data_IF_091831640169
#
_entry.id   IF_091831640169
#
_cell.length_a   1.000
_cell.length_b   1.000
_cell.length_c   1.000
_cell.angle_alpha   90.00
_cell.angle_beta   90.00
_cell.angle_gamma   90.00
#
_symmetry.space_group_name_H-M   'P 1'
#
loop_
_entity.id
_entity.type
_entity.pdbx_description
1 polymer ?
#
# COMPACT_ATOMS: atom_id res chain seq x y z
N UNK A 1 -5.72 -9.27 -27.79
CA UNK A 1 -5.27 -9.99 -27.43
C UNK A 1 -4.53 -8.58 -25.89
N UNK A 2 -4.91 -8.95 -24.99
CA UNK A 2 -4.60 -7.94 -24.20
C UNK A 2 -3.28 -7.68 -23.81
N UNK A 3 -2.46 -6.28 -23.81
CA UNK A 3 -1.63 -6.49 -23.66
C UNK A 3 -0.81 -6.50 -21.92
N UNK A 4 -0.56 -7.48 -21.88
CA UNK A 4 0.11 -7.72 -20.61
C UNK A 4 1.36 -6.48 -20.10
N UNK A 5 2.15 -6.12 -21.36
CA UNK A 5 3.12 -5.58 -20.77
C UNK A 5 2.66 -3.64 -20.20
N UNK A 6 1.35 -3.47 -20.59
CA UNK A 6 0.94 -2.58 -19.48
C UNK A 6 0.55 -2.71 -18.79
N UNK A 7 0.05 -3.34 -17.94
CA UNK A 7 0.27 -3.69 -16.77
C UNK A 7 1.33 -4.13 -15.77
N UNK A 8 2.88 -3.93 -16.73
CA UNK A 8 4.29 -3.58 -15.73
C UNK A 8 4.24 -2.55 -15.44
N UNK A 9 5.36 -2.13 -14.56
CA UNK A 9 5.98 -1.07 -14.20
C UNK A 9 6.14 -0.03 -15.21
N UNK A 10 5.86 1.13 -15.04
CA UNK A 10 6.30 2.38 -16.52
C UNK A 10 7.65 2.09 -16.57
N UNK A 11 7.64 2.40 -18.08
CA UNK A 11 9.20 2.31 -18.66
C UNK A 11 9.60 0.84 -18.87
N UNK A 12 8.63 -0.33 -18.82
CA UNK A 12 8.78 -1.69 -18.84
C UNK A 12 8.87 -1.99 -20.26
N UNK A 13 9.86 -2.52 -20.70
CA UNK A 13 9.59 -3.01 -22.38
C UNK A 13 10.44 -4.66 -22.71
N UNK A 14 10.22 -5.22 -24.00
CA UNK A 14 10.27 -5.96 -24.12
C UNK A 14 11.65 -6.45 -24.98
N UNK A 15 13.05 -6.86 -24.47
CA UNK A 15 14.35 -7.43 -25.12
C UNK A 15 13.95 -7.47 -26.76
N UNK A 16 15.05 -7.35 -27.27
CA UNK A 16 14.80 -8.40 -28.84
C UNK A 16 14.19 -9.75 -29.12
N UNK A 17 14.58 -10.52 -28.17
CA UNK A 17 14.38 -11.71 -27.77
C UNK A 17 12.84 -12.00 -27.32
N UNK A 18 12.14 -10.79 -26.60
CA UNK A 18 10.95 -11.45 -25.95
C UNK A 18 11.19 -10.94 -24.39
N UNK A 19 12.15 -11.01 -23.73
CA UNK A 19 12.46 -10.76 -23.03
C UNK A 19 11.73 -9.71 -22.09
N UNK A 20 11.62 -9.51 -20.57
CA UNK A 20 10.78 -8.46 -20.14
C UNK A 20 11.83 -7.96 -19.36
N UNK A 21 11.93 -6.66 -19.48
CA UNK A 21 12.89 -5.28 -19.17
C UNK A 21 12.43 -4.24 -18.22
N UNK A 22 12.90 -4.68 -16.98
CA UNK A 22 12.01 -3.98 -15.68
C UNK A 22 13.26 -2.69 -15.23
N UNK A 23 13.03 -1.54 -15.04
CA UNK A 23 14.24 -0.36 -14.61
C UNK A 23 15.43 -0.65 -15.27
N UNK A 24 15.14 -0.91 -16.55
CA UNK A 24 16.58 -1.12 -17.49
C UNK A 24 16.94 -2.45 -17.71
N UNK A 25 16.57 -3.58 -16.44
CA UNK A 25 17.14 -4.71 -16.03
C UNK A 25 16.45 -5.78 -16.79
N UNK A 26 16.99 -6.61 -17.14
CA UNK A 26 16.45 -8.22 -17.93
C UNK A 26 15.75 -9.02 -16.71
N UNK A 27 14.97 -9.45 -17.00
CA UNK A 27 14.07 -10.00 -15.85
C UNK A 27 14.84 -11.56 -15.56
N UNK A 28 15.71 -11.95 -16.76
CA UNK A 28 16.31 -13.71 -16.38
C UNK A 28 17.79 -12.95 -15.43
N UNK A 29 18.03 -12.12 -15.93
CA UNK A 29 19.13 -11.33 -15.02
C UNK A 29 18.92 -11.47 -13.92
N UNK A 30 18.14 -10.48 -13.15
CA UNK A 30 17.60 -10.50 -12.39
C UNK A 30 17.19 -11.99 -11.55
N UNK A 31 16.30 -12.89 -11.93
CA UNK A 31 16.48 -14.37 -11.56
C UNK A 31 17.52 -14.85 -11.08
N UNK A 32 18.37 -14.27 -12.06
CA UNK A 32 20.13 -15.52 -11.80
C UNK A 32 20.28 -14.83 -10.72
N UNK A 33 20.57 -13.72 -10.70
CA UNK A 33 21.47 -12.71 -9.54
C UNK A 33 20.88 -12.98 -8.36
N UNK A 34 18.94 -12.87 -7.83
CA UNK A 34 19.15 -13.09 -6.91
C UNK A 34 18.27 -14.09 -6.49
N UNK A 35 18.10 -15.04 -7.49
CA UNK A 35 17.15 -16.23 -7.09
C UNK A 35 15.89 -15.74 -7.44
N UNK A 36 14.63 -16.93 -7.66
CA UNK A 36 13.14 -16.70 -7.55
C UNK A 36 12.76 -17.17 -6.11
N UNK A 37 11.36 -17.09 -5.65
CA UNK A 37 10.67 -15.82 -6.42
C UNK A 37 11.44 -14.23 -5.83
N UNK A 38 11.24 -13.09 -6.68
CA UNK A 38 11.58 -12.38 -6.54
C UNK A 38 11.00 -10.54 -6.67
N UNK A 39 10.34 -9.88 -5.83
CA UNK A 39 9.85 -8.56 -5.88
C UNK A 39 11.06 -7.99 -6.52
N UNK A 40 10.39 -7.32 -7.78
CA UNK A 40 11.05 -6.34 -8.48
C UNK A 40 10.64 -4.99 -8.60
N UNK A 41 11.26 -3.92 -7.84
CA UNK A 41 10.69 -2.68 -7.87
C UNK A 41 11.29 -1.62 -8.73
N UNK A 42 10.87 -1.42 -9.86
CA UNK A 42 11.22 -0.22 -11.34
C UNK A 42 11.24 1.27 -10.25
N UNK A 43 12.72 1.94 -9.51
CA UNK A 43 12.72 3.07 -8.84
C UNK A 43 12.56 4.10 -9.74
N UNK A 44 12.29 4.27 -10.96
CA UNK A 44 11.86 5.22 -11.81
C UNK A 44 10.52 5.54 -11.88
N UNK A 45 9.50 4.65 -12.21
CA UNK A 45 8.27 4.25 -11.87
C UNK A 45 7.68 4.67 -10.21
N UNK A 46 8.68 4.39 -9.44
CA UNK A 46 8.33 4.41 -8.06
C UNK A 46 8.00 5.93 -7.82
N UNK A 47 9.47 6.60 -8.16
CA UNK A 47 9.69 8.07 -7.82
C UNK A 47 8.57 8.77 -8.68
N UNK A 48 8.38 8.29 -9.81
CA UNK A 48 7.52 9.01 -11.06
C UNK A 48 6.01 9.60 -10.24
N UNK A 49 5.40 8.15 -9.66
CA UNK A 49 4.57 8.18 -9.36
C UNK A 49 4.37 9.05 -7.70
N UNK A 50 5.13 9.01 -7.06
CA UNK A 50 5.31 9.39 -5.81
C UNK A 50 5.27 11.26 -6.31
N UNK A 51 5.94 11.80 -7.35
CA UNK A 51 6.24 13.14 -7.76
C UNK A 51 4.86 13.72 -7.94
N UNK A 52 3.90 12.53 -8.89
CA UNK A 52 2.46 13.32 -9.65
C UNK A 52 1.72 13.58 -8.52
N UNK A 53 1.81 12.52 -7.65
CA UNK A 53 0.84 12.99 -6.31
C UNK A 53 1.08 14.06 -5.99
N UNK A 54 2.52 14.58 -5.31
CA UNK A 54 3.36 15.99 -4.79
C UNK A 54 2.90 17.05 -5.56
N UNK A 55 2.89 16.57 -6.70
CA UNK A 55 2.73 17.67 -7.84
C UNK A 55 1.32 18.09 -7.91
N UNK A 56 0.48 17.48 -8.08
CA UNK A 56 -0.89 17.34 -8.70
C UNK A 56 -1.91 18.08 -7.67
N UNK A 57 -1.30 17.24 -6.00
CA UNK A 57 -1.95 17.98 -4.86
C UNK A 57 -1.77 19.43 -4.87
N UNK A 58 -0.52 19.92 -4.65
CA UNK A 58 0.37 20.76 -4.96
C UNK A 58 -0.44 21.97 -5.25
N UNK A 59 -0.53 21.89 -6.59
CA UNK A 59 -1.19 22.80 -7.49
C UNK A 59 -2.42 22.98 -7.70
N UNK A 60 -3.43 22.31 -6.70
CA UNK A 60 -4.58 22.56 -6.70
C UNK A 60 -4.97 22.81 -5.20
N UNK A 61 -4.13 22.59 -3.99
CA UNK A 61 -3.96 23.06 -2.98
C UNK A 61 -2.59 23.48 -2.25
N UNK A 62 -2.16 24.74 -1.91
CA UNK A 62 -0.99 25.07 -1.83
C UNK A 62 -0.38 24.73 -0.74
N UNK A 63 -1.25 23.92 0.41
CA UNK A 63 -1.22 23.69 1.59
C UNK A 63 -1.57 22.55 1.49
N UNK A 64 -1.40 21.68 1.00
CA UNK A 64 -1.63 20.22 0.59
C UNK A 64 -0.25 18.91 1.48
N UNK A 65 -0.33 17.97 1.49
CA UNK A 65 0.41 17.43 2.04
C UNK A 65 0.15 15.81 1.40
N UNK A 66 0.90 15.18 0.75
CA UNK A 66 1.05 13.39 0.75
C UNK A 66 1.55 12.80 1.41
N UNK A 67 0.77 12.46 2.10
CA UNK A 67 1.72 10.99 3.31
C UNK A 67 1.69 9.89 2.70
N UNK A 68 2.29 9.06 2.37
CA UNK A 68 2.22 7.29 2.02
C UNK A 68 1.87 6.75 3.01
N UNK A 69 1.29 5.79 3.14
CA UNK A 69 0.78 4.62 3.57
C UNK A 69 1.30 3.47 3.73
N UNK A 70 2.28 3.06 4.68
CA UNK A 70 3.37 2.56 4.71
C UNK A 70 2.72 0.78 4.77
N UNK A 71 1.60 0.74 5.62
CA UNK A 71 1.44 -0.69 5.56
C UNK A 71 1.29 -1.09 3.91
N UNK A 72 0.65 -0.52 3.00
CA UNK A 72 1.10 -0.87 1.37
C UNK A 72 2.23 -1.49 1.24
N UNK A 73 3.48 -0.66 1.52
CA UNK A 73 4.44 -1.39 1.51
C UNK A 73 5.70 -0.94 2.29
N UNK A 74 5.73 -1.95 3.04
CA UNK A 74 6.76 -1.58 4.65
C UNK A 74 8.19 -1.96 4.34
N UNK A 75 8.89 -1.59 3.70
CA UNK A 75 10.32 -1.81 3.47
C UNK A 75 10.44 -0.49 3.88
N UNK A 76 11.66 -0.14 4.49
CA UNK A 76 12.35 0.86 4.57
C UNK A 76 13.02 1.76 3.60
N UNK A 77 13.21 0.84 2.56
CA UNK A 77 14.11 1.63 1.28
C UNK A 77 13.11 1.71 0.00
N UNK A 78 11.43 1.69 0.08
CA UNK A 78 10.74 2.03 -0.28
C UNK A 78 10.42 3.85 0.19
N UNK A 79 10.25 3.37 1.75
CA UNK A 79 9.58 4.46 2.59
C UNK A 79 10.68 6.10 2.30
N UNK A 80 12.14 5.30 2.52
CA UNK A 80 13.25 5.97 1.79
C UNK A 80 13.25 6.98 0.56
N UNK A 81 12.62 6.02 -0.57
CA UNK A 81 12.48 6.59 -1.64
C UNK A 81 11.06 7.94 -1.40
N UNK A 82 9.87 7.72 -0.52
CA UNK A 82 9.11 8.69 -0.59
C UNK A 82 9.58 9.96 0.56
N UNK A 83 9.91 9.80 1.27
CA UNK A 83 11.05 10.79 1.92
C UNK A 83 11.76 11.87 1.25
N UNK A 84 12.46 10.91 0.10
CA UNK A 84 13.38 11.96 -0.84
C UNK A 84 12.42 12.60 -1.90
N UNK A 85 11.34 11.81 -2.18
CA UNK A 85 10.32 12.64 -3.30
C UNK A 85 9.25 13.54 -2.17
N UNK A 86 9.55 13.88 -1.26
CA UNK A 86 9.26 14.94 -0.34
C UNK A 86 7.77 14.62 0.40
N UNK A 87 7.05 13.31 0.34
CA UNK A 87 6.37 12.98 1.23
C UNK A 87 6.65 12.62 2.40
N UNK A 88 5.65 12.97 3.21
CA UNK A 88 5.34 12.05 4.58
C UNK A 88 5.01 10.83 4.80
N UNK A 89 5.04 10.26 6.01
CA UNK A 89 4.34 8.32 6.10
C UNK A 89 3.42 8.54 6.95
N UNK A 90 2.19 7.89 6.82
CA UNK A 90 1.16 7.21 7.31
C UNK A 90 1.83 5.55 7.93
N UNK A 91 1.44 5.52 9.15
CA UNK A 91 1.87 4.27 10.06
C UNK A 91 0.77 4.15 11.39
N UNK A 92 1.03 2.57 11.58
CA UNK A 92 -0.20 2.37 11.67
C UNK A 92 0.35 1.44 13.33
N UNK A 93 1.23 1.28 13.55
CA UNK A 93 1.91 0.96 15.29
C UNK A 93 3.55 0.98 14.99
N UNK A 94 4.08 1.08 16.15
CA UNK A 94 5.28 1.10 16.62
C UNK A 94 6.55 0.52 15.61
N UNK A 95 6.67 -0.53 15.23
CA UNK A 95 7.35 -1.31 14.19
C UNK A 95 7.48 -0.48 12.62
N UNK A 96 6.55 -0.02 12.39
CA UNK A 96 6.12 1.24 11.49
C UNK A 96 7.02 2.93 11.50
N UNK A 97 6.50 3.01 13.14
CA UNK A 97 6.83 4.29 13.36
C UNK A 97 8.61 4.27 13.37
N UNK A 98 9.18 3.39 13.96
CA UNK A 98 10.68 2.53 13.70
C UNK A 98 11.40 2.37 12.31
N UNK A 99 10.60 2.18 11.29
CA UNK A 99 11.19 1.88 10.22
C UNK A 99 10.77 3.36 9.47
N UNK A 100 10.01 4.19 9.92
CA UNK A 100 9.61 5.75 9.13
C UNK A 100 11.28 6.34 9.59
N UNK A 101 11.24 6.26 10.98
CA UNK A 101 12.30 7.28 11.08
C UNK A 101 14.16 6.69 10.55
N UNK A 102 13.78 5.00 10.38
CA UNK A 102 14.86 4.56 9.86
C UNK A 102 15.00 4.90 8.32
N UNK A 103 13.90 5.52 7.35
CA UNK A 103 13.57 5.66 6.33
C UNK A 103 14.65 7.09 6.37
N UNK A 104 14.89 7.86 7.12
CA UNK A 104 14.76 9.07 7.47
C UNK A 104 13.80 10.28 7.02
N UNK A 105 12.64 9.96 7.45
CA UNK A 105 11.23 10.68 7.52
C UNK A 105 11.80 12.07 8.62
N UNK A 106 11.40 13.03 8.69
CA UNK A 106 11.21 14.03 9.25
C UNK A 106 9.84 13.45 10.08
N UNK A 107 9.99 13.58 11.74
CA UNK A 107 8.78 12.93 12.89
C UNK A 107 7.29 13.63 12.70
N UNK A 108 7.61 15.08 12.32
CA UNK A 108 6.84 16.19 12.06
C UNK A 108 5.97 15.59 10.63
N UNK A 109 6.33 14.76 9.77
CA UNK A 109 5.27 14.58 9.04
C UNK A 109 5.55 12.85 9.19
N UNK A 110 5.23 12.51 10.05
CA UNK A 110 4.85 11.16 10.36
C UNK A 110 3.09 11.25 10.74
N UNK A 111 2.58 10.44 10.36
CA UNK A 111 0.81 10.30 10.69
C UNK A 111 0.56 8.98 11.53
N UNK A 112 0.22 9.16 12.38
CA UNK A 112 -0.50 7.56 13.28
C UNK A 112 -1.48 7.45 13.35
N UNK A 113 -1.80 6.21 13.11
CA UNK A 113 -3.47 5.64 12.89
C UNK A 113 -3.26 4.57 14.24
N UNK A 114 -4.54 3.56 13.70
CA UNK A 114 -4.90 2.54 14.58
C UNK A 114 -6.23 2.11 15.66
N UNK A 115 -6.60 1.40 15.25
CA UNK A 115 -7.79 1.71 15.90
C UNK A 115 -7.51 0.82 17.59
N UNK A 116 -6.46 -0.01 18.16
CA UNK A 116 -6.01 0.07 19.46
C UNK A 116 -4.78 0.19 19.48
N UNK A 117 -4.18 1.47 19.50
CA UNK A 117 -3.06 1.76 19.81
C UNK A 117 -2.48 1.44 21.53
N UNK A 118 -1.86 0.90 21.49
CA UNK A 118 -1.38 0.60 22.97
C UNK A 118 -0.16 1.63 23.48
N UNK A 119 -0.25 1.61 24.79
CA UNK A 119 1.15 2.44 25.46
C UNK A 119 2.38 2.18 25.13
N UNK A 120 2.93 1.68 24.75
CA UNK A 120 4.25 1.51 23.78
C UNK A 120 4.32 2.07 22.35
N UNK A 121 3.25 1.76 21.79
CA UNK A 121 2.74 2.58 20.45
C UNK A 121 2.76 4.07 20.60
N UNK A 122 1.72 4.37 21.31
CA UNK A 122 2.07 5.78 21.81
C UNK A 122 3.56 6.44 22.60
N UNK A 123 3.83 5.57 23.56
CA UNK A 123 4.98 6.08 24.28
C UNK A 123 6.01 6.59 23.02
N UNK A 124 5.96 5.23 22.21
CA UNK A 124 7.19 5.46 20.67
C UNK A 124 6.86 6.45 19.89
N UNK A 125 5.20 7.29 19.81
CA UNK A 125 5.59 8.05 19.10
C UNK A 125 5.34 9.68 19.88
N UNK A 126 5.53 9.84 21.06
CA UNK A 126 5.71 10.85 21.81
C UNK A 126 7.20 10.98 21.98
N UNK A 127 7.86 9.57 21.81
CA UNK A 127 9.37 9.93 21.96
C UNK A 127 9.98 10.19 21.11
N UNK A 128 9.45 9.82 19.92
CA UNK A 128 10.06 10.06 18.36
C UNK A 128 9.28 11.30 17.65
N UNK A 129 8.09 11.93 18.75
CA UNK A 129 8.04 13.72 18.10
C UNK A 129 7.40 12.87 17.07
N UNK A 130 6.04 12.23 16.88
CA UNK A 130 5.57 11.73 15.75
C UNK A 130 3.75 13.20 15.08
N UNK A 131 4.40 13.91 14.52
CA UNK A 131 3.31 14.76 13.52
C UNK A 131 1.89 14.74 14.40
N UNK A 132 1.23 14.21 13.98
CA UNK A 132 -0.12 13.73 14.03
C UNK A 132 -0.12 12.59 14.65
N UNK A 133 -1.02 12.19 15.79
CA UNK A 133 -1.90 10.42 15.88
C UNK A 133 -3.16 10.98 15.75
N UNK A 134 -3.54 9.78 15.09
CA UNK A 134 -4.99 10.37 14.26
C UNK A 134 -5.83 9.07 15.79
N UNK A 135 -6.68 10.09 16.37
CA UNK A 135 -7.52 9.35 17.76
C UNK A 135 -8.64 8.59 16.89
N UNK A 136 -8.86 7.29 17.26
CA UNK A 136 -9.91 6.34 16.98
C UNK A 136 -11.21 6.33 18.07
N UNK A 137 -11.00 6.58 19.20
CA UNK A 137 -11.89 6.74 20.39
C UNK A 137 -11.08 7.07 21.69
N UNK A 138 -11.92 7.38 22.65
CA UNK A 138 -11.76 8.10 24.18
C UNK A 138 -10.46 7.55 24.82
N UNK A 139 -10.08 5.85 24.89
CA UNK A 139 -9.38 5.49 25.23
C UNK A 139 -7.63 5.88 24.68
N UNK A 140 -7.32 6.37 23.52
CA UNK A 140 -6.27 7.09 22.32
C UNK A 140 -5.68 8.02 23.40
N UNK A 141 -7.07 9.11 23.96
CA UNK A 141 -7.05 10.34 24.56
C UNK A 141 -6.76 10.07 26.05
N UNK A 142 -6.96 9.00 26.33
CA UNK A 142 -6.79 8.95 28.18
C UNK A 142 -5.33 8.46 28.12
N UNK A 143 -4.87 7.72 26.83
CA UNK A 143 -3.24 6.70 27.00
C UNK A 143 -2.55 8.11 26.55
N UNK A 144 -2.60 9.42 25.63
CA UNK A 144 -2.31 10.43 25.55
C UNK A 144 -1.84 11.44 26.45
N UNK A 145 -2.74 11.95 27.16
CA UNK A 145 -3.11 12.52 28.41
C UNK A 145 -2.36 11.99 29.80
N UNK A 146 -2.20 10.52 29.27
CA UNK A 146 -1.11 9.62 30.95
C UNK A 146 0.23 10.06 30.38
N UNK A 147 0.61 9.93 29.13
CA UNK A 147 1.71 9.67 28.40
C UNK A 147 2.37 10.85 28.25
N UNK A 148 1.70 11.59 27.14
CA UNK A 148 2.73 13.02 26.99
C UNK A 148 3.07 13.79 28.21
N UNK A 149 4.41 14.40 28.41
CA UNK A 149 5.47 14.74 29.39
C UNK A 149 4.37 16.49 30.15
N UNK A 150 4.22 16.75 30.81
CA UNK A 150 3.86 17.83 31.64
C UNK A 150 4.45 19.11 30.97
N UNK A 151 3.81 20.24 30.22
CA UNK A 151 4.25 21.04 29.69
C UNK A 151 4.69 20.80 27.97
N UNK A 152 4.28 19.44 27.22
CA UNK A 152 4.19 18.99 26.01
C UNK A 152 3.16 18.96 25.85
N UNK A 153 2.57 18.82 24.42
CA UNK A 153 1.48 18.91 23.77
C UNK A 153 1.76 17.80 22.03
N UNK A 154 0.79 16.98 22.47
CA UNK A 154 0.50 15.75 20.90
C UNK A 154 -0.46 16.45 19.83
N UNK A 155 -0.24 16.66 18.73
CA UNK A 155 -0.86 17.30 18.03
C UNK A 155 -1.98 16.07 17.46
N UNK A 156 -3.39 15.84 17.54
CA UNK A 156 -4.25 14.92 17.52
C UNK A 156 -5.16 15.17 15.95
N UNK A 157 -5.39 13.79 15.18
CA UNK A 157 -7.32 14.42 14.17
C UNK A 157 -8.18 13.60 15.26
N UNK A 158 -9.66 13.53 15.06
CA UNK A 158 -10.15 12.87 15.24
C UNK A 158 -10.69 12.10 13.86
N UNK A 159 -10.57 10.51 13.93
CA UNK A 159 -11.05 9.88 12.73
C UNK A 159 -12.79 9.49 12.82
N UNK A 160 -13.15 9.93 11.60
CA UNK A 160 -14.67 10.36 11.24
C UNK A 160 -15.23 9.06 10.99
N UNK A 161 -16.04 8.69 11.07
CA UNK A 161 -17.08 7.98 9.78
C UNK A 161 -18.05 8.69 8.84
N UNK A 162 -17.86 8.99 7.63
CA UNK A 162 -18.13 9.97 7.00
C UNK A 162 -19.66 9.68 6.44
N UNK A 163 -20.07 8.40 6.28
CA UNK A 163 -21.45 7.77 5.97
C UNK A 163 -21.62 7.25 4.66
N UNK A 164 -20.28 7.45 3.82
CA UNK A 164 -20.20 7.43 2.43
C UNK A 164 -19.65 5.99 2.16
N UNK A 165 -20.93 5.30 1.04
CA UNK A 165 -20.55 4.09 0.98
C UNK A 165 -19.61 4.19 -0.42
N UNK A 166 -18.31 3.33 -0.74
CA UNK A 166 -17.51 3.00 -2.00
C UNK A 166 -18.64 1.23 -2.71
N UNK A 167 -18.80 1.32 -3.65
CA UNK A 167 -19.28 0.35 -3.90
C UNK A 167 -17.70 -0.84 -4.30
N UNK A 168 -17.40 -1.57 -3.51
CA UNK A 168 -16.18 -2.47 -3.33
C UNK A 168 -16.53 -3.50 -2.71
N UNK A 169 -16.18 -4.71 -2.66
CA UNK A 169 -16.50 -5.95 -2.66
C UNK A 169 -16.56 -6.17 -1.38
N UNK A 170 -17.18 -6.79 -0.42
CA UNK A 170 -17.90 -6.72 1.34
C UNK A 170 -16.55 -7.11 2.18
N UNK A 171 -15.57 -7.26 1.95
CA UNK A 171 -14.16 -7.55 2.51
C UNK A 171 -13.43 -6.28 2.59
N UNK A 172 -13.78 -5.27 2.00
CA UNK A 172 -12.87 -3.72 1.00
C UNK A 172 -13.35 -3.09 2.16
N UNK A 173 -15.02 -2.82 2.35
CA UNK A 173 -15.74 -2.06 2.83
C UNK A 173 -14.40 -1.18 4.15
N UNK A 174 -14.16 0.17 4.07
CA UNK A 174 -14.04 0.68 5.46
C UNK A 174 -14.38 2.09 5.63
N UNK A 175 -15.21 2.44 6.79
CA UNK A 175 -16.26 3.88 7.12
C UNK A 175 -17.66 3.34 6.72
N UNK A 176 -18.55 2.70 7.07
CA UNK A 176 -19.74 2.56 7.30
C UNK A 176 -20.11 2.31 8.39
N UNK A 177 -21.58 2.70 8.55
CA UNK A 177 -21.94 2.20 10.39
C UNK A 177 -21.84 0.97 11.10
N UNK A 178 -20.87 0.79 11.90
CA UNK A 178 -20.28 -0.41 12.22
C UNK A 178 -19.42 -0.88 12.13
N UNK A 179 -18.58 -0.20 11.49
CA UNK A 179 -16.95 0.00 11.38
C UNK A 179 -16.72 0.12 12.85
N UNK A 180 -15.41 -0.75 12.95
CA UNK A 180 -14.46 -0.94 14.29
C UNK A 180 -13.37 0.67 14.36
N UNK A 181 -13.74 1.24 13.05
CA UNK A 181 -12.64 2.27 12.81
C UNK A 181 -13.56 3.73 12.70
N UNK A 182 -13.04 4.63 13.62
CA UNK A 182 -13.25 6.06 13.79
C UNK A 182 -14.68 6.28 14.34
N UNK A 183 -15.55 7.76 14.56
CA UNK A 183 -16.40 7.63 15.02
C UNK A 183 -17.54 8.33 14.26
N UNK A 184 -19.05 7.79 14.13
CA UNK A 184 -19.89 8.89 13.87
C UNK A 184 -19.82 10.40 14.65
N UNK A 185 -20.15 11.22 13.70
CA UNK A 185 -20.28 12.72 13.83
C UNK A 185 -20.92 12.66 15.10
N UNK A 186 -21.95 12.28 15.44
CA UNK A 186 -22.72 12.50 16.83
C UNK A 186 -21.77 12.00 18.20
N UNK A 187 -21.09 11.07 17.60
CA UNK A 187 -19.73 10.47 19.23
C UNK A 187 -18.79 11.53 18.85
N UNK A 188 -18.02 11.80 17.54
CA UNK A 188 -16.66 12.78 17.54
C UNK A 188 -16.98 14.19 18.23
N UNK A 189 -17.99 14.55 18.29
CA UNK A 189 -18.41 16.26 18.91
C UNK A 189 -18.49 15.85 20.30
N UNK A 190 -18.73 14.88 21.48
CA UNK A 190 -18.02 15.10 22.74
C UNK A 190 -16.37 15.07 22.68
N UNK A 191 -16.37 14.19 22.10
CA UNK A 191 -14.74 13.88 21.98
C UNK A 191 -13.97 14.94 21.77
N UNK A 192 -14.00 15.70 20.58
CA UNK A 192 -13.76 16.75 20.10
C UNK A 192 -13.56 17.95 21.30
N UNK A 193 -14.56 17.94 21.84
CA UNK A 193 -14.59 19.15 23.17
C UNK A 193 -14.08 18.66 24.32
N UNK A 194 -13.59 17.53 24.47
CA UNK A 194 -13.02 16.91 25.54
C UNK A 194 -11.32 17.31 25.55
N UNK A 195 -11.02 16.65 23.98
CA UNK A 195 -9.59 16.81 23.64
C UNK A 195 -9.29 18.84 23.92
N UNK A 196 -10.11 19.37 23.10
CA UNK A 196 -10.34 20.60 23.46
C UNK A 196 -9.56 21.38 24.64
N UNK A 197 -10.13 20.48 25.50
CA UNK A 197 -9.68 21.45 27.22
C UNK A 197 -8.89 20.68 27.48
N UNK A 198 -8.26 19.59 26.89
CA UNK A 198 -6.36 19.28 27.60
C UNK A 198 -5.72 19.88 27.34
N UNK A 199 -4.75 19.64 28.49
CA UNK A 199 -3.68 20.36 28.40
C UNK A 199 -1.67 20.21 27.56
N UNK A 200 -2.22 18.72 27.17
CA UNK A 200 -1.45 17.53 27.14
C UNK A 200 -1.90 17.21 25.43
N UNK A 201 -3.13 17.47 24.95
CA UNK A 201 -3.22 17.18 23.61
C UNK A 201 -3.42 18.04 23.29
N UNK A 202 -3.60 18.60 21.61
CA UNK A 202 -4.01 19.90 21.03
C UNK A 202 -4.66 18.99 19.53
N UNK A 203 -5.98 19.40 19.81
CA UNK A 203 -7.04 19.58 18.57
C UNK A 203 -6.53 20.38 17.13
N UNK A 204 -6.16 19.55 16.35
CA UNK A 204 -5.84 19.92 14.70
C UNK A 204 -6.48 20.14 13.73
N UNK A 205 -7.70 18.68 13.90
CA UNK A 205 -8.95 18.23 12.82
C UNK A 205 -9.14 17.14 12.54
N UNK A 206 -9.60 16.71 11.56
CA UNK A 206 -10.19 15.37 11.56
C UNK A 206 -9.67 14.70 10.61
N UNK A 207 -9.55 13.15 10.50
CA UNK A 207 -9.67 12.62 9.99
C UNK A 207 -10.73 11.27 9.28
N UNK A 208 -10.55 11.23 7.69
CA UNK A 208 -11.10 9.73 6.83
C UNK A 208 -10.89 9.21 5.93
N UNK A 209 -11.13 8.26 6.03
CA UNK A 209 -11.15 7.78 5.29
C UNK A 209 -12.62 6.47 4.47
N UNK A 210 -12.48 6.28 2.88
CA UNK A 210 -13.53 6.33 2.35
C UNK A 210 -13.75 4.40 1.90
N UNK A 211 -12.66 4.24 1.64
CA UNK A 211 -12.46 2.85 1.18
C UNK A 211 -11.03 2.28 0.70
N UNK A 212 -11.06 1.16 0.09
CA UNK A 212 -9.97 0.48 -0.41
C UNK A 212 -10.15 -0.09 -2.10
N UNK A 213 -9.04 -0.15 -2.68
CA UNK A 213 -9.64 0.10 -4.62
C UNK A 213 -10.71 0.48 -4.97
N UNK A 214 -11.14 2.09 -4.81
CA UNK A 214 -12.04 2.70 -4.47
C UNK A 214 -12.03 3.39 -6.52
N UNK A 215 -12.57 2.67 -7.26
CA UNK A 215 -12.44 2.96 -9.04
C UNK A 215 -12.93 4.65 -9.31
N UNK A 216 -13.81 4.96 -9.10
CA UNK A 216 -14.57 6.29 -8.91
C UNK A 216 -14.38 7.25 -8.08
N UNK A 217 -14.46 8.69 -8.86
CA UNK A 217 -13.99 9.75 -8.24
C UNK A 217 -14.99 10.04 -7.00
N UNK A 218 -16.60 9.73 -7.15
CA UNK A 218 -17.60 10.74 -6.74
C UNK A 218 -17.22 9.87 -4.87
N UNK A 219 -16.77 8.98 -4.39
CA UNK A 219 -16.79 8.85 -3.11
C UNK A 219 -15.91 9.53 -2.43
N UNK A 220 -15.03 9.94 -2.90
CA UNK A 220 -13.66 11.14 -2.66
C UNK A 220 -14.55 12.23 -2.12
N UNK A 221 -15.25 12.66 -3.00
CA UNK A 221 -15.74 14.03 -2.85
C UNK A 221 -16.66 14.11 -1.99
N UNK A 222 -17.75 13.43 -1.96
CA UNK A 222 -18.66 13.10 -1.06
C UNK A 222 -18.33 12.54 0.43
N UNK A 223 -17.26 12.68 0.68
CA UNK A 223 -16.96 12.28 2.21
C UNK A 223 -16.32 13.56 2.73
N UNK A 224 -16.58 14.64 2.00
CA UNK A 224 -15.77 16.28 2.49
C UNK A 224 -16.83 16.76 3.35
N UNK A 225 -18.12 16.86 2.77
CA UNK A 225 -19.01 17.94 3.31
C UNK A 225 -19.76 17.06 4.78
N UNK A 226 -19.67 15.91 5.05
CA UNK A 226 -19.92 15.36 6.39
C UNK A 226 -19.00 15.94 7.14
N UNK A 227 -17.68 15.73 7.07
CA UNK A 227 -16.43 15.58 8.16
C UNK A 227 -16.36 17.26 8.29
N UNK A 228 -16.41 18.64 6.85
CA UNK A 228 -16.36 19.43 7.44
C UNK A 228 -18.25 20.09 7.84
N UNK A 229 -19.12 19.59 8.38
CA UNK A 229 -20.34 19.65 8.75
C UNK A 229 -20.01 19.66 10.78
N UNK A 230 -18.45 19.02 11.38
CA UNK A 230 -18.24 19.11 12.18
C UNK A 230 -17.78 20.12 12.95
N UNK A 231 -17.04 21.37 11.75
CA UNK A 231 -16.62 22.31 12.63
C UNK A 231 -15.13 22.93 11.84
N UNK A 232 -14.43 24.36 11.82
CA UNK A 232 -13.68 24.57 11.11
C UNK A 232 -12.21 24.08 11.77
N UNK A 233 -11.33 23.70 11.24
CA UNK A 233 -10.21 22.59 12.13
C UNK A 233 -8.77 23.25 10.90
N UNK A 234 -8.00 23.55 11.71
CA UNK A 234 -6.50 23.63 10.74
C UNK A 234 -5.70 22.67 9.72
N UNK A 235 -6.15 21.32 9.92
CA UNK A 235 -6.06 20.15 9.31
C UNK A 235 -6.70 19.07 8.98
N UNK A 236 -7.40 19.25 7.85
CA UNK A 236 -8.54 18.09 7.18
C UNK A 236 -7.71 16.99 6.65
N UNK A 237 -7.28 15.75 6.88
CA UNK A 237 -6.66 14.49 6.28
C UNK A 237 -7.67 13.38 5.49
N UNK A 238 -7.69 13.90 4.52
CA UNK A 238 -9.15 12.86 3.32
C UNK A 238 -8.72 11.54 3.16
N UNK A 239 -7.65 10.70 4.00
CA UNK A 239 -6.84 9.69 3.40
C UNK A 239 -7.16 9.11 2.12
N UNK A 240 -7.08 8.20 2.33
CA UNK A 240 -6.53 6.98 0.53
C UNK A 240 -7.44 6.16 0.04
N UNK A 241 -7.00 5.33 -0.68
CA UNK A 241 -8.29 4.64 -1.17
C UNK A 241 -8.49 3.94 -2.74
N UNK A 242 -7.85 5.27 -3.28
CA UNK A 242 -7.42 5.13 -5.02
C UNK A 242 -7.03 4.29 -5.14
N UNK A 243 -7.94 3.13 -6.04
CA UNK A 243 -7.55 1.90 -6.97
C UNK A 243 -6.22 1.92 -7.33
N UNK A 244 -6.04 1.24 -8.38
CA UNK A 244 -5.17 0.65 -9.28
C UNK A 244 -5.53 -0.57 -10.20
N UNK A 245 -4.32 -0.61 -10.93
CA UNK A 245 -4.95 -1.51 -12.02
C UNK A 245 -4.10 -3.00 -11.82
N UNK A 246 -4.87 -4.07 -11.55
CA UNK A 246 -3.92 -5.25 -11.37
C UNK A 246 -4.33 -6.14 -12.15
N UNK A 247 -5.59 -6.04 -13.23
CA UNK A 247 -5.73 -6.58 -14.58
C UNK A 247 -6.50 -5.25 -15.57
N UNK A 248 -7.01 -6.25 -16.98
CA UNK A 248 -7.25 -5.03 -17.90
C UNK A 248 -8.86 -4.51 -17.24
N UNK A 249 -9.69 -5.45 -16.41
CA UNK A 249 -10.55 -4.70 -16.37
C UNK A 249 -10.79 -3.87 -15.89
N UNK A 250 -9.63 -3.41 -14.53
CA UNK A 250 -9.47 -2.45 -13.77
C UNK A 250 -9.25 -0.96 -14.38
N UNK A 251 -10.12 0.33 -14.56
CA UNK A 251 -9.97 1.60 -14.97
C UNK A 251 -10.50 2.04 -13.73
N UNK A 252 -9.07 3.02 -12.95
CA UNK A 252 -9.57 3.74 -11.72
C UNK A 252 -8.90 4.89 -12.75
N UNK A 253 -9.46 6.20 -12.07
CA UNK A 253 -9.33 7.64 -12.30
C UNK A 253 -7.89 7.51 -11.97
N UNK A 254 -7.24 8.78 -12.97
CA UNK A 254 -6.05 9.39 -13.01
C UNK A 254 -5.59 10.10 -11.70
N UNK A 255 -4.57 10.55 -10.97
CA UNK A 255 -4.36 10.89 -9.74
C UNK A 255 -5.05 12.49 -9.97
N UNK A 256 -4.69 13.15 -11.36
CA UNK A 256 -5.39 14.15 -11.70
C UNK A 256 -6.68 14.11 -11.10
N UNK A 257 -7.45 13.74 -11.92
CA UNK A 257 -9.28 13.02 -11.83
C UNK A 257 -9.77 13.17 -10.58
N UNK A 258 -8.94 12.05 -9.63
CA UNK A 258 -9.28 12.13 -8.64
C UNK A 258 -9.16 13.42 -7.60
N UNK A 259 -8.11 13.93 -7.85
CA UNK A 259 -7.59 15.16 -7.24
C UNK A 259 -8.23 16.32 -7.00
N UNK A 260 -8.83 16.80 -8.94
CA UNK A 260 -9.98 17.62 -8.85
C UNK A 260 -11.31 17.26 -8.31
N UNK A 261 -11.80 15.88 -8.51
CA UNK A 261 -13.00 15.95 -7.25
C UNK A 261 -12.68 16.07 -6.08
N UNK A 262 -11.79 15.62 -5.21
CA UNK A 262 -11.71 15.61 -3.65
C UNK A 262 -11.32 17.02 -3.40
N UNK A 263 -10.46 17.69 -4.38
CA UNK A 263 -10.34 18.84 -4.18
C UNK A 263 -11.08 20.01 -4.42
N UNK A 264 -11.66 20.25 -5.16
CA UNK A 264 -13.07 20.43 -5.71
C UNK A 264 -14.26 20.95 -4.31
N UNK A 265 -14.09 19.15 -4.31
CA UNK A 265 -15.00 19.53 -2.89
C UNK A 265 -14.71 20.13 -1.52
N UNK A 266 -13.25 20.29 -1.24
CA UNK A 266 -12.54 20.80 -0.18
C UNK A 266 -12.71 22.23 -0.56
N UNK A 267 -12.75 22.93 -1.56
CA UNK A 267 -12.46 24.23 -1.74
C UNK A 267 -13.76 24.87 -1.44
N UNK A 268 -15.00 23.76 -1.85
CA UNK A 268 -16.46 24.11 -1.21
C UNK A 268 -16.57 23.94 -0.05
N UNK A 269 -16.01 23.06 0.90
CA UNK A 269 -16.57 23.15 2.16
C UNK A 269 -15.42 23.17 2.93
N UNK A 270 -14.33 23.66 2.96
CA UNK A 270 -13.34 23.35 4.03
C UNK A 270 -12.60 25.42 3.43
N UNK A 271 -11.86 25.21 4.75
CA UNK A 271 -11.06 26.83 5.04
C UNK A 271 -10.47 26.33 4.18
N UNK A 272 -9.84 27.50 3.16
CA UNK A 272 -8.92 27.74 1.82
C UNK A 272 -7.71 27.82 2.89
N UNK A 273 -7.23 28.36 3.82
CA UNK A 273 -6.06 27.84 4.94
C UNK A 273 -5.78 26.85 5.44
N UNK A 274 -6.38 25.89 5.49
CA UNK A 274 -6.95 24.82 6.26
C UNK A 274 -5.43 23.79 5.30
N UNK A 275 -4.45 22.95 6.06
CA UNK A 275 -3.93 22.12 5.23
C UNK A 275 -4.28 20.34 5.19
N UNK A 276 -4.32 20.34 3.92
CA UNK A 276 -5.31 18.94 3.35
C UNK A 276 -4.23 17.96 3.34
N UNK A 277 -4.37 16.51 3.97
CA UNK A 277 -3.62 15.56 3.99
C UNK A 277 -3.92 14.23 2.82
N UNK A 278 -3.45 13.75 2.36
CA UNK A 278 -3.60 12.04 1.15
C UNK A 278 -3.14 11.79 1.73
N UNK A 279 -3.46 10.12 2.07
CA UNK A 279 -2.69 9.04 2.53
C UNK A 279 -2.85 7.68 1.09
N UNK A 280 -2.19 7.71 -0.20
CA UNK A 280 -2.27 6.83 -1.25
C UNK A 280 -1.21 6.25 -0.58
N UNK A 281 -1.72 4.75 -0.91
CA UNK A 281 -0.58 3.68 -0.26
C UNK A 281 -0.78 2.46 -1.71
N UNK A 282 -2.16 1.60 -2.44
CA UNK A 282 -2.13 0.56 -3.12
C UNK A 282 -1.48 1.82 -4.68
N UNK A 283 -2.37 2.94 -5.32
CA UNK A 283 -2.32 3.79 -5.92
C UNK A 283 -0.64 3.69 -6.27
N UNK A 284 0.11 4.22 -5.30
CA UNK A 284 1.25 4.66 -5.57
C UNK A 284 2.30 3.79 -5.49
N UNK A 285 2.15 2.63 -5.06
CA UNK A 285 3.73 1.21 -5.02
C UNK A 285 2.56 0.39 -6.01
N UNK A 286 1.52 -0.21 -5.90
CA UNK A 286 1.03 -1.62 -6.45
C UNK A 286 2.02 -1.51 -8.27
N UNK A 287 1.48 -0.80 -9.33
CA UNK A 287 2.04 -0.75 -10.92
C UNK A 287 3.80 -0.41 -10.97
N UNK A 288 4.13 -0.23 -9.41
CA UNK A 288 5.99 0.19 -9.49
C UNK A 288 6.91 -1.07 -9.10
N UNK A 289 6.18 -2.17 -8.87
CA UNK A 289 6.78 -3.31 -9.22
C UNK A 289 6.00 -4.53 -9.79
N UNK A 290 6.58 -5.76 -9.45
CA UNK A 290 6.12 -7.17 -9.99
C UNK A 290 7.15 -8.29 -9.31
N UNK A 291 6.76 -9.41 -9.25
CA UNK A 291 7.11 -10.43 -8.86
C UNK A 291 7.33 -11.20 -9.66
N UNK A 292 8.74 -12.00 -9.94
CA UNK A 292 9.23 -12.89 -10.95
C UNK A 292 9.51 -14.48 -10.35
N UNK A 293 8.85 -15.60 -11.03
CA UNK A 293 8.83 -16.97 -10.02
C UNK A 293 9.13 -18.14 -11.40
N UNK A 294 10.02 -18.92 -10.51
CA UNK A 294 10.35 -19.79 -11.77
C UNK A 294 9.25 -21.01 -11.60
N UNK A 295 9.07 -21.52 -12.82
CA UNK A 295 7.80 -22.47 -12.72
C UNK A 295 8.54 -23.91 -12.42
N UNK A 296 7.98 -24.54 -11.28
CA UNK A 296 8.53 -25.52 -10.68
C UNK A 296 7.58 -27.28 -11.32
N UNK A 297 6.68 -27.24 -11.44
CA UNK A 297 5.80 -28.28 -11.97
C UNK A 297 4.45 -27.70 -12.55
N UNK A 298 4.31 -28.24 -14.26
CA UNK A 298 3.65 -28.51 -14.74
C UNK A 298 2.51 -29.72 -14.96
N UNK A 299 1.45 -29.71 -14.42
CA UNK A 299 0.14 -30.38 -14.24
C UNK A 299 -0.59 -30.95 -15.04
N UNK A 300 -0.97 -31.13 -16.24
CA UNK A 300 -2.26 -31.12 -17.42
C UNK A 300 -2.90 -31.95 -16.79
N UNK A 301 -4.31 -32.06 -17.41
CA UNK A 301 -5.45 -32.67 -16.87
C UNK A 301 -6.98 -31.82 -16.87
N UNK A 302 -7.97 -32.08 -16.30
CA UNK A 302 -9.06 -30.97 -16.57
C UNK A 302 -8.92 -29.67 -16.16
N UNK A 303 -8.02 -29.49 -15.51
CA UNK A 303 -7.44 -28.34 -15.59
C UNK A 303 -6.25 -28.39 -15.70
N UNK A 304 -5.46 -27.56 -16.54
CA UNK A 304 -3.83 -27.15 -16.28
C UNK A 304 -3.54 -26.72 -15.33
N UNK A 305 -2.43 -27.40 -14.20
CA UNK A 305 -1.60 -26.34 -13.17
C UNK A 305 0.02 -26.18 -13.22
N UNK A 306 -0.02 -24.85 -13.12
CA UNK A 306 0.97 -24.32 -13.00
C UNK A 306 1.46 -23.93 -12.18
N UNK A 307 2.56 -24.66 -11.44
CA UNK A 307 2.94 -24.59 -9.96
C UNK A 307 4.65 -23.67 -10.13
N UNK A 308 4.77 -22.70 -9.24
CA UNK A 308 5.92 -22.26 -9.26
C UNK A 308 6.12 -22.16 -8.08
N UNK A 309 7.78 -21.23 -7.63
CA UNK A 309 8.42 -21.36 -6.74
C UNK A 309 8.25 -20.54 -4.94
N UNK A 310 7.06 -20.07 -5.30
CA UNK A 310 6.37 -19.04 -4.32
C UNK A 310 5.24 -19.36 -4.10
N UNK A 311 4.18 -18.68 -4.00
CA UNK A 311 3.05 -18.83 -3.53
C UNK A 311 2.04 -18.02 -2.45
N UNK A 312 1.30 -18.29 -1.57
CA UNK A 312 0.48 -17.77 -0.56
C UNK A 312 1.35 -16.87 0.38
N UNK A 313 2.52 -17.74 0.62
CA UNK A 313 4.07 -17.22 1.27
C UNK A 313 4.99 -15.93 0.96
N UNK A 314 4.16 -15.40 0.10
CA UNK A 314 4.60 -14.15 -0.56
C UNK A 314 3.89 -13.32 -1.39
N UNK A 315 2.73 -13.92 -1.88
CA UNK A 315 1.10 -13.11 -2.08
C UNK A 315 0.39 -13.49 -1.22
N UNK A 316 -0.07 -13.49 -0.53
CA UNK A 316 -1.61 -13.63 0.48
C UNK A 316 -2.54 -12.80 -0.21
N UNK A 317 -2.18 -12.16 -0.85
CA UNK A 317 -3.51 -11.16 -1.59
C UNK A 317 -4.82 -11.94 -2.22
N UNK A 318 -4.04 -13.08 -3.08
CA UNK A 318 -5.31 -13.54 -3.26
C UNK A 318 -5.90 -14.68 -2.57
N UNK A 319 -5.70 -15.08 -1.95
CA UNK A 319 -6.33 -16.34 -0.66
C UNK A 319 -6.89 -15.98 0.15
N UNK A 320 -6.81 -14.42 0.51
CA UNK A 320 -7.11 -13.16 1.64
C UNK A 320 -8.46 -12.25 1.01
N UNK A 321 -8.43 -11.68 0.19
CA UNK A 321 -8.81 -10.52 -0.74
C UNK A 321 -9.47 -10.74 -1.74
N UNK A 322 -9.28 -11.90 -2.53
CA UNK A 322 -9.62 -12.34 -3.75
C UNK A 322 -8.91 -11.49 -5.14
N UNK A 323 -7.50 -11.54 -4.68
CA UNK A 323 -7.30 -9.65 -5.52
C UNK A 323 -7.01 -10.65 -6.73
N UNK A 324 -7.39 -10.30 -8.04
CA UNK A 324 -7.02 -10.73 -9.25
C UNK A 324 -5.77 -10.49 -9.98
N UNK A 325 -4.73 -11.06 -10.23
CA UNK A 325 -3.68 -10.22 -10.62
C UNK A 325 -3.75 -11.48 -12.20
N UNK A 326 -2.94 -11.10 -13.00
CA UNK A 326 -2.50 -11.31 -14.55
C UNK A 326 -1.05 -11.88 -14.45
N UNK A 327 -0.70 -12.98 -15.43
CA UNK A 327 0.73 -13.59 -15.55
C UNK A 327 1.33 -13.79 -17.07
N UNK A 328 2.27 -14.00 -17.38
CA UNK A 328 2.96 -14.25 -18.46
C UNK A 328 4.11 -14.84 -17.99
N UNK A 329 4.60 -15.71 -19.27
CA UNK A 329 6.16 -16.81 -19.43
C UNK A 329 6.55 -15.29 -19.93
N UNK A 330 7.86 -14.96 -18.58
CA UNK A 330 9.01 -14.44 -19.89
C UNK A 330 9.68 -14.62 -20.99
N UNK A 331 9.78 -13.84 -22.13
CA UNK A 331 10.27 -14.23 -23.64
C UNK A 331 9.15 -14.27 -24.47
N UNK A 332 7.49 -14.42 -23.81
CA UNK A 332 6.44 -15.48 -24.57
C UNK A 332 5.22 -14.90 -24.38
N UNK A 333 5.25 -13.10 -24.17
CA UNK A 333 3.87 -12.25 -23.55
C UNK A 333 2.87 -12.11 -25.39
N UNK A 334 3.10 -12.24 -26.59
CA UNK A 334 2.14 -12.65 -27.67
C UNK A 334 1.38 -13.79 -27.86
N UNK A 335 0.84 -14.22 -26.81
CA UNK A 335 -0.17 -15.23 -26.71
C UNK A 335 -0.12 -16.47 -27.89
N UNK A 336 1.42 -16.43 -28.47
CA UNK A 336 1.42 -18.32 -29.44
C UNK A 336 1.66 -19.30 -28.46
N UNK A 337 0.55 -20.19 -28.58
CA UNK A 337 0.79 -21.38 -28.10
C UNK A 337 -0.15 -21.19 -26.76
N UNK A 338 -0.84 -20.54 -26.14
CA UNK A 338 -1.25 -20.02 -24.85
C UNK A 338 -2.20 -21.45 -25.27
N UNK A 339 -1.86 -22.01 -24.02
CA UNK A 339 -3.25 -22.64 -22.66
C UNK A 339 -3.86 -22.11 -21.69
N UNK A 340 -5.38 -22.01 -21.68
CA UNK A 340 -5.82 -21.03 -20.37
C UNK A 340 -5.44 -22.42 -18.93
N UNK A 341 -5.26 -21.63 -17.79
CA UNK A 341 -4.09 -22.44 -16.79
C UNK A 341 -4.21 -22.04 -15.13
N UNK A 342 -4.14 -22.57 -14.36
CA UNK A 342 -4.45 -22.20 -12.77
C UNK A 342 -2.82 -22.37 -12.34
N UNK A 343 -2.53 -20.70 -12.41
CA UNK A 343 -1.08 -20.77 -11.57
C UNK A 343 -1.33 -21.01 -9.71
N UNK A 344 -0.70 -21.61 -9.49
CA UNK A 344 -1.01 -21.88 -7.88
C UNK A 344 0.68 -22.32 -7.21
N UNK A 345 1.25 -21.85 -5.99
CA UNK A 345 1.89 -21.99 -5.57
C UNK A 345 2.46 -23.00 -5.39
N UNK A 346 3.33 -23.43 -3.92
CA UNK A 346 4.18 -24.88 -3.87
C UNK A 346 3.62 -25.18 -2.64
N UNK A 347 2.67 -24.53 -1.56
CA UNK A 347 2.43 -24.74 -0.44
C UNK A 347 2.02 -25.81 -0.23
N UNK A 348 1.23 -26.65 0.64
CA UNK A 348 0.64 -27.80 0.92
C UNK A 348 -0.75 -27.53 1.46
N UNK A 349 -1.56 -26.26 0.69
CA UNK A 349 -2.74 -25.45 1.14
C UNK A 349 -3.84 -25.75 -0.54
N UNK A 350 -4.82 -26.05 -0.46
CA UNK A 350 -5.69 -25.54 -1.97
C UNK A 350 -6.03 -24.39 -2.56
N UNK A 351 -5.64 -23.67 -1.16
CA UNK A 351 -6.08 -22.19 -1.52
C UNK A 351 -4.62 -21.54 -2.09
N UNK A 352 -3.83 -21.78 -2.29
CA UNK A 352 -2.54 -21.76 -2.56
C UNK A 352 -2.89 -21.76 -4.18
N UNK A 353 -3.22 -20.55 -4.64
CA UNK A 353 -3.64 -20.02 -5.98
C UNK A 353 -2.73 -18.51 -6.22
N UNK A 354 -2.41 -18.58 -7.31
CA UNK A 354 -1.58 -17.38 -7.60
C UNK A 354 -3.08 -16.42 -8.52
N UNK A 355 -2.98 -17.31 -9.74
CA UNK A 355 -3.95 -16.62 -10.53
C UNK A 355 -4.76 -17.94 -11.42
N UNK A 356 -6.21 -16.93 -11.44
CA UNK A 356 -7.46 -18.79 -11.94
C UNK A 356 -7.01 -18.41 -12.95
N UNK A 357 -6.71 -19.26 -13.98
CA UNK A 357 -7.39 -18.94 -15.39
C UNK A 357 -6.76 -18.15 -16.04
N UNK A 358 -5.72 -18.16 -16.45
CA UNK A 358 -4.66 -17.17 -16.93
C UNK A 358 -4.20 -18.00 -18.26
N UNK A 359 -4.19 -16.91 -19.32
CA UNK A 359 -3.49 -18.11 -20.76
C UNK A 359 -1.99 -18.10 -20.87
N UNK A 360 -1.55 -18.99 -20.69
CA UNK A 360 0.86 -18.89 -20.98
C UNK A 360 0.64 -19.65 -22.20
N UNK A 361 1.48 -18.83 -22.55
CA UNK A 361 2.41 -19.53 -23.90
C UNK A 361 3.39 -20.57 -23.83
N UNK A 362 2.78 -21.65 -23.92
CA UNK A 362 4.00 -23.14 -23.41
C UNK A 362 4.44 -23.03 -22.76
N UNK A 363 3.77 -23.51 -21.18
CA UNK A 363 4.34 -23.26 -20.01
C UNK A 363 5.14 -24.46 -19.40
N UNK A 364 6.51 -24.77 -19.31
CA UNK A 364 7.32 -25.57 -18.81
C UNK A 364 8.15 -25.50 -17.73
N UNK A 365 8.13 -26.72 -16.83
CA UNK A 365 9.39 -26.59 -15.63
C UNK A 365 10.63 -25.40 -15.94
N UNK A 366 10.89 -25.06 -15.29
CA UNK A 366 12.26 -24.03 -15.28
C UNK A 366 11.83 -22.86 -16.16
N UNK A 367 10.44 -22.25 -16.69
CA UNK A 367 10.41 -21.05 -17.32
C UNK A 367 10.38 -20.08 -16.04
N UNK A 368 10.80 -18.88 -16.19
CA UNK A 368 10.40 -18.16 -15.66
C UNK A 368 8.60 -17.51 -15.94
N UNK A 369 7.98 -17.05 -15.01
CA UNK A 369 7.13 -16.48 -14.99
C UNK A 369 7.08 -15.27 -14.21
N UNK A 370 6.12 -14.06 -14.93
CA UNK A 370 6.17 -12.30 -14.16
C UNK A 370 4.68 -12.27 -13.84
N UNK A 371 4.88 -11.67 -12.68
CA UNK A 371 3.56 -11.01 -12.17
C UNK A 371 3.28 -9.76 -11.91
N UNK A 372 2.65 -8.27 -12.47
CA UNK A 372 2.64 -7.23 -12.39
C UNK A 372 2.29 -7.05 -10.70
N UNK A 373 2.18 -5.67 -10.67
CA UNK A 373 1.42 -5.00 -10.02
C UNK A 373 1.79 -5.51 -8.50
N UNK A 374 2.31 -6.23 -8.07
CA UNK A 374 2.72 -6.96 -6.54
C UNK A 374 3.40 -5.66 -5.83
N UNK A 375 3.31 -4.29 -5.94
CA UNK A 375 3.99 -3.99 -5.25
C UNK A 375 3.09 -3.48 -4.00
N UNK A 376 1.64 -3.48 -3.57
CA UNK A 376 1.22 -3.31 -2.74
C UNK A 376 0.58 -4.39 -2.03
N UNK A 377 1.02 -4.35 -0.71
CA UNK A 377 0.44 -5.58 0.10
C UNK A 377 0.71 -7.02 -0.13
N UNK A 378 1.84 -7.62 -0.94
CA UNK A 378 2.20 -8.40 -1.05
C UNK A 378 3.55 -8.55 -0.45
N UNK A 379 4.68 -7.76 -0.47
CA UNK A 379 5.80 -7.81 0.79
C UNK A 379 4.81 -7.56 2.42
N UNK A 380 3.65 -6.74 2.58
CA UNK A 380 3.18 -6.78 4.13
C UNK A 380 3.03 -8.14 4.45
N UNK A 381 2.26 -9.06 3.89
CA UNK A 381 1.68 -9.84 3.92
C UNK A 381 2.40 -11.11 4.06
N UNK A 382 3.85 -11.25 3.66
CA UNK A 382 4.43 -11.75 3.50
C UNK A 382 4.72 -12.51 4.48
N UNK A 383 4.99 -14.37 4.97
CA UNK A 383 5.22 -15.04 5.83
C UNK A 383 6.12 -16.21 5.61
N UNK A 384 5.94 -17.02 6.53
CA UNK A 384 6.58 -18.21 6.46
C UNK A 384 6.14 -19.54 7.09
N UNK A 385 4.64 -19.58 6.16
CA UNK A 385 3.85 -20.46 5.89
C UNK A 385 4.34 -21.77 5.55
N UNK A 386 4.73 -23.03 6.00
CA UNK A 386 5.45 -24.25 5.47
C UNK A 386 7.00 -23.96 5.20
N UNK A 387 7.19 -23.07 6.20
CA UNK A 387 8.95 -22.61 6.47
C UNK A 387 9.39 -22.14 5.10
N UNK A 388 8.60 -21.44 4.71
CA UNK A 388 8.52 -20.86 3.66
C UNK A 388 10.00 -19.10 3.90
N UNK A 389 10.70 -19.47 3.58
CA UNK A 389 11.56 -17.89 3.53
C UNK A 389 11.33 -16.79 2.92
N UNK A 390 10.95 -15.72 3.55
CA UNK A 390 10.76 -14.17 2.44
C UNK A 390 11.43 -13.79 1.48
N UNK A 391 10.91 -13.27 0.51
CA UNK A 391 11.12 -13.26 -1.05
C UNK A 391 12.23 -11.91 -0.91
N UNK A 392 13.55 -11.85 -1.72
CA UNK A 392 14.27 -10.56 -1.40
C UNK A 392 13.12 -9.14 -2.12
N UNK A 393 13.57 -7.99 -1.80
CA UNK A 393 13.29 -6.77 -3.07
C UNK A 393 14.70 -6.59 -3.47
N UNK A 394 14.14 -6.28 -4.87
CA UNK A 394 15.70 -5.78 -5.69
C UNK A 394 14.91 -4.30 -6.19
N UNK A 395 15.49 -3.28 -6.53
CA UNK A 395 15.05 -1.66 -7.10
C UNK A 395 16.65 -2.26 -8.24
N UNK A 396 15.05 -1.92 -9.47
CA UNK A 396 15.83 -1.73 -10.85
C UNK A 396 16.13 -0.41 -11.37
N UNK A 397 16.97 0.39 -11.60
CA UNK A 397 17.00 1.56 -11.93
C UNK A 397 17.68 1.68 -12.99
N UNK A 398 17.88 2.80 -14.40
CA UNK A 398 19.03 2.75 -15.21
C UNK A 398 19.93 1.40 -15.89
N UNK A 399 19.15 0.16 -15.71
CA UNK A 399 20.24 -0.75 -16.23
C UNK A 399 20.77 -1.35 -14.32
N UNK A 400 21.07 -1.07 -13.96
CA UNK A 400 21.45 -1.34 -12.43
C UNK A 400 20.27 -1.94 -11.62
N UNK A 401 20.74 -2.93 -10.82
CA UNK A 401 19.59 -3.80 -9.80
C UNK A 401 20.48 -3.48 -8.46
N UNK A 402 19.58 -3.30 -7.76
CA UNK A 402 19.75 -3.02 -6.23
C UNK A 402 19.21 -3.92 -4.90
N UNK A 403 19.87 -4.70 -4.31
CA UNK A 403 18.92 -5.31 -3.60
C UNK A 403 19.06 -4.70 -2.29
N UNK A 404 17.22 -4.03 -1.84
CA UNK A 404 17.55 -3.89 -0.51
C UNK A 404 16.29 -4.51 0.48
N UNK A 405 16.65 -5.55 0.60
CA UNK A 405 15.86 -6.29 1.46
C UNK A 405 16.31 -8.02 0.55
N UNK A 406 17.24 -8.47 1.93
CA UNK A 406 17.59 -9.75 1.44
C UNK A 406 16.54 -10.88 1.60
N UNK A 407 16.87 -12.36 0.66
CA UNK A 407 16.38 -13.05 1.24
C UNK A 407 16.12 -13.47 2.35
N UNK A 408 15.52 -14.05 3.25
CA UNK A 408 15.91 -15.13 4.58
C UNK A 408 16.32 -15.80 4.22
N UNK A 409 17.52 -16.44 4.90
CA UNK A 409 17.91 -17.26 5.28
C UNK A 409 17.58 -18.47 6.24
N UNK A 410 17.83 -19.93 6.59
CA UNK A 410 17.35 -21.07 7.57
C UNK A 410 17.47 -20.41 8.53
N UNK A 411 18.26 -20.24 8.99
CA UNK A 411 18.69 -19.21 10.63
C UNK A 411 18.17 -17.52 10.78
N UNK A 412 17.30 -17.35 9.83
CA UNK A 412 16.59 -16.48 10.19
C UNK A 412 14.85 -16.95 10.63
N UNK A 413 14.84 -18.09 10.21
CA UNK A 413 13.69 -18.74 10.45
C UNK A 413 13.66 -18.66 11.94
N UNK A 414 14.80 -19.41 12.65
CA UNK A 414 14.98 -20.05 14.22
C UNK A 414 15.47 -19.03 14.88
N UNK A 415 15.62 -17.79 14.32
CA UNK A 415 16.56 -16.62 15.25
C UNK A 415 15.83 -16.21 16.51
N UNK A 416 14.58 -16.33 16.44
CA UNK A 416 13.57 -16.46 17.90
C UNK A 416 13.41 -17.36 19.08
N UNK A 417 13.83 -18.91 18.34
CA UNK A 417 14.40 -19.78 19.26
C UNK A 417 15.10 -19.66 20.64
N UNK A 418 14.34 -20.39 21.56
CA UNK A 418 14.72 -20.49 22.89
C UNK A 418 15.34 -21.78 23.38
N UNK A 419 16.18 -22.04 24.13
CA UNK A 419 16.98 -23.45 25.22
C UNK A 419 15.82 -24.24 25.56
#
# INVERSE_FOLDING_TARGET
MNDLLSLFPAGSALDDDGTLVVGGCRADALAAEFGTPVLVVAEAALRARAREYVDELTARWPGGRVVFASKAFPCTAVQRVMVEEGLGLDVAGGGEILTAVKAGVDPALVVLHGNAKSDEEIGIAVEHGVGLVVVDNADDVDRLEAIVPAGSTQDVLVRIIPGVTADTHSHVLTGHEGSKFGLAPRDAAPLIRRIEQSAKVRMLGLHVHVGSQILDVEPFAESVAPVAALGEFPVYDLGGGLGTRYTWADEPPSVAAYLDALIGAAKEHLPRDSRVIIEPGRSMVAESACTLYEVTTVKRGAITFVAVDGGMGDNLEVALFEQRFEAGIVGRFDGAGAERVTVVGRHCESGDVLVDGVDLSTPAVGNLLAVPATGAYCFTMANNYNGNRRIPVVFAKDGVARLVVRRETWDDLMARDVD
#
